data_IF_075876056093
#
_entry.id   IF_075876056093
#
_cell.length_a   1.000
_cell.length_b   1.000
_cell.length_c   1.000
_cell.angle_alpha   90.00
_cell.angle_beta   90.00
_cell.angle_gamma   90.00
#
_symmetry.space_group_name_H-M   'P 1'
#
loop_
_entity.id
_entity.type
_entity.pdbx_description
1 polymer ?
#
# COMPACT_ATOMS: atom_id res chain seq x y z
N UNK A 1 -11.40 19.83 24.87
CA UNK A 1 -10.48 19.53 23.81
C UNK A 1 -10.46 18.54 22.87
N UNK A 2 -9.72 17.82 23.91
CA UNK A 2 -9.87 15.90 22.99
C UNK A 2 -11.13 15.25 22.40
N UNK A 3 -12.20 14.75 23.53
CA UNK A 3 -13.01 14.49 22.67
C UNK A 3 -13.85 15.46 21.07
N UNK A 4 -13.76 16.98 21.58
CA UNK A 4 -13.91 17.65 20.13
C UNK A 4 -13.21 17.15 18.66
N UNK A 5 -12.14 17.00 19.16
CA UNK A 5 -10.98 16.39 18.18
C UNK A 5 -11.18 14.96 17.72
N UNK A 6 -11.66 14.28 18.41
CA UNK A 6 -12.02 12.84 18.34
C UNK A 6 -12.94 12.92 17.18
N UNK A 7 -14.64 13.72 17.39
CA UNK A 7 -15.62 14.04 16.76
C UNK A 7 -15.05 14.21 15.51
N UNK A 8 -14.06 15.24 15.37
CA UNK A 8 -13.64 16.13 14.20
C UNK A 8 -13.31 15.08 13.11
N UNK A 9 -11.92 14.00 13.80
CA UNK A 9 -11.33 13.63 13.08
C UNK A 9 -11.92 12.08 12.37
N UNK A 10 -13.00 11.62 13.25
CA UNK A 10 -13.79 10.66 12.90
C UNK A 10 -14.44 10.93 11.94
N UNK A 11 -15.49 12.27 12.12
CA UNK A 11 -16.16 12.49 11.08
C UNK A 11 -15.39 12.77 9.44
N UNK A 12 -14.39 13.43 9.40
CA UNK A 12 -13.65 13.26 8.34
C UNK A 12 -12.96 12.05 7.57
N UNK A 13 -12.85 10.87 8.83
CA UNK A 13 -12.97 9.53 8.32
C UNK A 13 -14.07 8.85 7.29
N UNK A 14 -15.41 9.20 8.19
CA UNK A 14 -16.48 9.14 7.59
C UNK A 14 -16.53 9.91 6.00
N UNK A 15 -16.23 10.59 6.49
CA UNK A 15 -16.52 12.33 4.86
C UNK A 15 -15.53 11.21 3.50
N UNK A 16 -14.52 10.82 4.33
CA UNK A 16 -13.81 10.33 3.37
C UNK A 16 -14.17 8.71 2.70
N UNK A 17 -14.85 8.02 3.59
CA UNK A 17 -15.42 6.96 2.89
C UNK A 17 -16.99 7.07 2.72
N UNK A 18 -17.92 8.04 2.61
CA UNK A 18 -18.88 8.43 1.94
C UNK A 18 -18.19 9.34 0.23
N UNK A 19 -17.38 9.89 0.18
CA UNK A 19 -17.01 10.32 -1.20
C UNK A 19 -16.09 9.42 -1.84
N UNK A 20 -15.86 8.36 -1.31
CA UNK A 20 -14.97 7.18 -2.12
C UNK A 20 -16.25 6.42 -2.48
N UNK A 21 -17.11 5.92 -1.86
CA UNK A 21 -18.58 5.41 -2.58
C UNK A 21 -19.01 5.96 -3.54
N UNK A 22 -19.13 7.66 -3.34
CA UNK A 22 -19.61 8.61 -4.61
C UNK A 22 -18.74 8.04 -5.63
N UNK A 23 -17.45 8.17 -5.45
CA UNK A 23 -16.68 8.21 -6.42
C UNK A 23 -16.35 6.59 -7.34
N UNK A 24 -16.65 5.84 -6.24
CA UNK A 24 -17.06 4.10 -6.87
C UNK A 24 -17.45 4.33 -7.79
N UNK A 25 -18.69 5.01 -8.40
CA UNK A 25 -20.49 5.03 -8.64
C UNK A 25 -19.60 5.17 -10.28
N UNK A 26 -18.67 5.06 -10.26
CA UNK A 26 -18.43 5.53 -12.37
C UNK A 26 -18.29 4.31 -13.13
N UNK A 27 -17.62 3.52 -12.08
CA UNK A 27 -17.83 1.82 -12.73
C UNK A 27 -18.91 0.96 -13.10
N UNK A 28 -19.88 1.60 -12.45
CA UNK A 28 -21.15 1.38 -13.20
C UNK A 28 -21.88 2.46 -13.64
N UNK A 29 -21.20 2.99 -14.60
CA UNK A 29 -21.98 3.83 -15.00
C UNK A 29 -23.07 5.02 -14.95
N UNK A 30 -23.34 4.73 -13.26
CA UNK A 30 -24.67 6.11 -12.92
C UNK A 30 -23.84 7.05 -13.07
N UNK A 31 -24.47 7.55 -14.33
CA UNK A 31 -24.17 9.27 -14.37
C UNK A 31 -25.42 10.18 -14.25
N UNK A 32 -25.31 10.53 -13.06
CA UNK A 32 -26.85 10.99 -12.73
C UNK A 32 -26.23 12.17 -12.07
N UNK A 33 -26.14 13.45 -12.63
CA UNK A 33 -26.09 14.94 -11.68
C UNK A 33 -24.22 14.87 -10.99
N UNK A 34 -23.52 15.52 -11.41
CA UNK A 34 -22.34 15.26 -10.50
C UNK A 34 -22.60 17.18 -10.38
N UNK A 35 -22.89 17.12 -8.76
CA UNK A 35 -22.24 18.03 -8.36
C UNK A 35 -21.07 18.48 -8.16
N UNK A 36 -20.02 17.70 -7.94
CA UNK A 36 -18.67 17.88 -8.05
C UNK A 36 -17.83 17.10 -8.92
N UNK A 37 -16.67 17.98 -9.51
CA UNK A 37 -15.59 17.05 -10.35
C UNK A 37 -15.00 15.79 -9.46
N UNK A 38 -14.14 14.91 -10.64
CA UNK A 38 -13.64 14.17 -10.21
C UNK A 38 -13.11 14.46 -9.14
N UNK A 39 -11.84 15.47 -10.00
CA UNK A 39 -10.61 16.42 -9.14
C UNK A 39 -11.17 16.93 -7.76
N UNK A 40 -12.35 17.60 -7.66
CA UNK A 40 -12.74 17.81 -6.38
C UNK A 40 -12.97 16.70 -5.07
N UNK A 41 -13.73 15.30 -6.12
CA UNK A 41 -13.93 14.80 -4.91
C UNK A 41 -12.90 14.10 -4.44
N UNK A 42 -11.85 13.53 -5.54
CA UNK A 42 -10.52 13.24 -4.88
C UNK A 42 -9.69 14.23 -3.95
N UNK A 43 -9.90 15.11 -4.21
CA UNK A 43 -9.19 16.73 -3.12
C UNK A 43 -10.09 16.80 -1.91
N UNK A 44 -11.64 16.34 -2.05
CA UNK A 44 -11.70 16.07 -0.25
C UNK A 44 -11.69 14.63 0.42
N UNK A 45 -11.04 13.87 -0.55
CA UNK A 45 -10.77 12.41 0.20
C UNK A 45 -9.24 12.83 1.04
N UNK A 46 -8.45 13.31 -0.39
CA UNK A 46 -7.15 13.86 0.55
C UNK A 46 -7.06 14.56 1.85
N UNK A 47 -8.25 15.95 1.69
CA UNK A 47 -8.16 16.71 2.62
C UNK A 47 -8.71 16.25 3.97
N UNK A 48 -9.82 15.81 3.97
CA UNK A 48 -9.73 14.97 4.99
C UNK A 48 -9.36 14.26 5.73
N UNK A 49 -8.27 13.29 4.85
CA UNK A 49 -7.55 12.17 5.58
C UNK A 49 -6.16 13.16 5.53
N UNK A 50 -5.78 14.03 5.29
CA UNK A 50 -4.33 14.90 5.39
C UNK A 50 -4.87 15.58 6.76
N UNK A 51 -5.76 15.90 7.00
CA UNK A 51 -6.19 17.15 8.26
C UNK A 51 -6.42 15.54 9.49
N UNK A 52 -7.30 14.62 9.47
CA UNK A 52 -7.19 13.62 9.87
C UNK A 52 -5.32 13.79 11.02
N UNK A 53 -4.69 13.00 9.79
CA UNK A 53 -3.31 12.56 10.21
C UNK A 53 -2.93 14.02 10.69
N UNK A 54 -2.91 14.85 10.32
CA UNK A 54 -2.24 16.33 11.65
C UNK A 54 -3.10 16.93 12.91
N UNK A 55 -4.47 16.10 13.13
CA UNK A 55 -4.95 15.87 14.22
C UNK A 55 -4.26 15.13 15.16
N UNK A 56 -3.86 13.76 14.26
CA UNK A 56 -2.88 12.81 15.14
C UNK A 56 -1.46 13.43 15.56
N UNK A 57 -0.96 14.08 14.53
CA UNK A 57 0.40 14.54 15.04
C UNK A 57 0.37 15.29 16.02
N UNK A 58 -0.64 16.29 15.92
CA UNK A 58 -1.06 17.56 17.00
C UNK A 58 -1.08 16.60 18.64
N UNK A 59 -1.93 15.33 18.59
CA UNK A 59 -2.13 14.67 19.55
C UNK A 59 -0.54 14.46 20.53
N UNK A 60 -0.09 13.63 19.47
CA UNK A 60 1.53 12.73 20.07
C UNK A 60 2.68 14.13 20.42
N UNK A 61 2.16 15.23 19.51
CA UNK A 61 3.53 16.54 20.05
C UNK A 61 2.53 16.60 21.45
N UNK A 62 1.68 17.07 21.73
CA UNK A 62 0.89 17.47 22.71
C UNK A 62 0.65 16.46 24.12
N UNK A 63 1.29 15.49 23.77
CA UNK A 63 1.04 14.02 24.44
C UNK A 63 -0.95 14.35 25.42
N UNK A 64 -1.11 14.01 24.17
CA UNK A 64 -2.65 14.18 24.64
C UNK A 64 -3.34 12.68 25.16
N UNK A 65 -3.01 12.19 26.56
CA UNK A 65 -2.80 10.84 26.66
C UNK A 65 -4.67 10.50 26.92
N UNK A 66 -5.53 11.04 27.30
CA UNK A 66 -6.57 10.65 26.87
C UNK A 66 -6.95 10.11 25.39
N UNK A 67 -6.33 9.78 24.43
CA UNK A 67 -5.99 8.91 23.22
C UNK A 67 -5.57 7.57 23.64
N UNK A 68 -5.68 6.07 23.56
CA UNK A 68 -5.65 5.16 23.87
C UNK A 68 -4.15 5.19 22.92
N UNK A 69 -4.27 5.58 21.57
CA UNK A 69 -2.76 5.58 20.67
C UNK A 69 -1.49 6.13 21.70
N UNK A 70 -1.80 7.58 22.22
CA UNK A 70 -0.75 8.37 22.12
C UNK A 70 -0.12 8.09 23.90
N UNK A 71 -1.53 7.21 24.74
CA UNK A 71 -0.78 6.49 25.57
C UNK A 71 0.06 5.73 25.01
N UNK A 72 -0.38 4.58 24.71
CA UNK A 72 0.34 3.32 24.43
C UNK A 72 2.03 3.49 23.99
N UNK A 73 1.93 4.56 22.81
CA UNK A 73 3.05 4.59 22.68
C UNK A 73 3.84 5.88 22.28
N UNK A 74 3.44 7.03 23.49
CA UNK A 74 4.49 8.28 23.70
C UNK A 74 4.60 8.21 25.20
N UNK A 75 5.30 9.27 25.43
CA UNK A 75 5.40 9.61 26.79
C UNK A 75 5.90 11.37 26.69
N UNK A 76 5.65 12.21 28.29
CA UNK A 76 5.56 13.78 28.11
C UNK A 76 7.07 13.98 27.54
N UNK A 77 8.29 13.29 28.60
CA UNK A 77 9.76 13.55 27.93
C UNK A 77 10.29 13.24 27.04
N UNK A 78 9.92 12.94 25.94
CA UNK A 78 10.32 11.84 24.61
C UNK A 78 10.71 13.48 23.67
N UNK A 79 11.87 13.09 23.11
CA UNK A 79 12.29 14.04 22.12
C UNK A 79 11.32 14.42 20.82
N UNK A 80 10.84 15.31 20.23
CA UNK A 80 9.92 15.70 19.35
C UNK A 80 10.07 14.61 18.05
N UNK A 81 11.01 14.23 17.77
CA UNK A 81 11.37 13.90 16.74
C UNK A 81 10.78 12.04 16.34
N UNK A 82 11.13 11.44 17.73
CA UNK A 82 10.08 10.34 18.31
C UNK A 82 9.29 10.34 18.75
N UNK A 83 8.26 11.68 19.10
CA UNK A 83 6.61 11.83 19.05
C UNK A 83 6.19 11.75 18.13
N UNK A 84 7.01 12.62 16.84
CA UNK A 84 6.47 12.72 15.80
C UNK A 84 6.50 11.08 14.97
N UNK A 85 7.58 10.36 15.16
CA UNK A 85 7.50 9.10 14.79
C UNK A 85 6.69 7.70 14.95
N UNK A 86 6.56 8.19 16.49
CA UNK A 86 5.40 7.30 17.06
C UNK A 86 4.06 7.54 16.79
N UNK A 87 3.82 8.47 15.64
CA UNK A 87 2.36 8.60 14.94
C UNK A 87 2.66 7.39 13.77
N UNK A 88 3.21 6.76 13.47
CA UNK A 88 3.28 5.85 12.69
C UNK A 88 4.40 4.53 12.60
N UNK A 89 4.73 4.69 14.13
CA UNK A 89 5.06 3.64 14.75
C UNK A 89 4.15 2.77 15.58
N UNK A 90 3.18 2.43 15.19
CA UNK A 90 2.17 1.37 15.29
C UNK A 90 1.53 0.86 14.48
N UNK A 91 0.22 0.23 14.36
CA UNK A 91 -0.89 -0.17 14.10
C UNK A 91 -1.63 0.50 13.66
N UNK A 92 -2.47 1.20 14.23
CA UNK A 92 -3.10 2.71 13.70
C UNK A 92 -2.73 3.66 12.87
N UNK A 93 -1.66 4.40 13.92
CA UNK A 93 -1.30 5.56 12.87
C UNK A 93 -0.48 5.24 11.32
N UNK A 94 0.11 4.13 11.54
CA UNK A 94 0.68 3.70 10.28
C UNK A 94 0.30 3.51 9.13
N UNK A 95 -1.64 2.85 9.75
CA UNK A 95 -2.57 2.61 8.52
C UNK A 95 -3.35 3.66 7.82
N UNK A 96 -2.88 4.74 9.28
CA UNK A 96 -3.75 6.15 8.48
C UNK A 96 -2.62 6.56 7.48
N UNK A 97 -1.55 6.60 7.41
CA UNK A 97 -0.40 6.89 6.71
C UNK A 97 -0.56 6.68 5.43
N UNK A 98 -0.77 5.11 5.13
CA UNK A 98 -1.40 4.41 4.20
C UNK A 98 -2.25 4.86 3.47
N UNK A 99 -3.74 5.31 4.52
CA UNK A 99 -4.38 6.08 3.69
C UNK A 99 -4.30 7.13 3.08
N UNK A 100 -3.38 7.96 3.86
CA UNK A 100 -2.91 9.48 3.37
C UNK A 100 -2.05 9.13 1.57
N UNK A 101 -1.65 8.28 1.74
CA UNK A 101 -0.77 7.75 0.39
C UNK A 101 -1.85 7.44 -0.53
N UNK A 102 -2.54 6.59 -0.60
CA UNK A 102 -3.62 5.89 -1.36
C UNK A 102 -4.79 7.51 -1.98
N UNK A 103 -4.64 7.96 -0.72
CA UNK A 103 -5.98 9.47 -1.38
C UNK A 103 -4.70 10.91 -2.14
N UNK A 104 -3.38 10.94 -1.50
CA UNK A 104 -2.83 11.31 -2.21
C UNK A 104 -2.29 10.93 -3.62
N UNK A 105 -2.24 9.62 -4.23
CA UNK A 105 -1.70 9.31 -5.42
C UNK A 105 -3.41 9.10 -6.22
N UNK A 106 -4.48 9.48 -5.36
CA UNK A 106 -5.70 9.38 -5.73
C UNK A 106 -6.14 10.88 -6.55
N UNK A 107 -5.56 11.41 -5.68
CA UNK A 107 -5.55 13.25 -6.01
C UNK A 107 -4.74 13.03 -7.34
N UNK A 108 -3.38 13.21 -7.34
CA UNK A 108 -2.74 13.62 -8.32
C UNK A 108 -3.07 13.16 -9.47
N UNK A 109 -3.25 11.61 -9.44
CA UNK A 109 -3.75 11.02 -10.79
C UNK A 109 -5.22 11.87 -11.09
N UNK A 110 -5.97 12.31 -10.20
CA UNK A 110 -7.47 13.17 -10.70
C UNK A 110 -6.86 14.59 -11.41
N UNK A 111 -5.46 14.89 -11.24
CA UNK A 111 -5.49 16.27 -12.00
C UNK A 111 -4.66 16.12 -13.20
N UNK A 112 -4.45 14.78 -13.49
CA UNK A 112 -3.37 14.25 -14.67
C UNK A 112 -3.98 14.41 -16.33
N UNK A 113 -3.42 15.27 -17.01
CA UNK A 113 -3.88 16.00 -18.17
C UNK A 113 -3.53 14.48 -18.97
N UNK A 114 -2.77 13.33 -19.23
CA UNK A 114 -2.23 12.47 -19.97
C UNK A 114 -3.56 11.33 -20.45
N UNK A 115 -4.41 11.14 -19.86
CA UNK A 115 -5.57 10.45 -20.04
C UNK A 115 -6.71 11.00 -20.31
N UNK A 116 -7.80 10.18 -21.32
CA UNK A 116 -9.02 10.49 -21.34
C UNK A 116 -10.02 11.03 -20.10
N UNK A 117 -10.86 11.63 -20.39
CA UNK A 117 -11.76 11.43 -19.12
C UNK A 117 -12.39 10.41 -18.54
N UNK A 118 -13.01 9.67 -19.73
CA UNK A 118 -13.56 8.34 -19.09
C UNK A 118 -11.88 7.37 -18.57
N UNK A 119 -11.45 7.32 -19.14
CA UNK A 119 -10.02 6.37 -19.17
C UNK A 119 -10.01 6.86 -17.10
N UNK A 120 -9.70 8.21 -16.44
CA UNK A 120 -9.11 9.11 -15.43
C UNK A 120 -10.46 8.58 -14.81
N UNK A 121 -12.14 8.64 -14.92
CA UNK A 121 -12.98 8.78 -14.08
C UNK A 121 -12.97 6.71 -13.69
N UNK A 122 -12.44 5.89 -14.28
CA UNK A 122 -12.64 4.45 -14.06
C UNK A 122 -11.38 4.21 -13.38
N UNK A 123 -10.37 4.56 -13.92
CA UNK A 123 -9.03 4.68 -12.55
C UNK A 123 -9.64 5.33 -11.28
N UNK A 124 -9.60 6.19 -11.04
CA UNK A 124 -10.36 7.00 -9.93
C UNK A 124 -11.22 6.00 -8.64
N UNK A 125 -11.87 5.73 -9.65
CA UNK A 125 -13.17 4.71 -9.30
C UNK A 125 -12.76 3.44 -8.71
N UNK A 126 -11.70 2.73 -9.21
CA UNK A 126 -11.04 1.78 -8.91
C UNK A 126 -10.25 2.11 -7.42
N UNK A 127 -9.51 3.26 -7.45
CA UNK A 127 -8.82 3.91 -6.53
C UNK A 127 -9.95 3.62 -5.39
N UNK A 128 -10.69 4.51 -5.73
CA UNK A 128 -11.38 4.75 -4.28
C UNK A 128 -12.14 3.69 -3.47
N UNK A 129 -11.90 2.30 -4.14
CA UNK A 129 -12.92 1.13 -4.02
C UNK A 129 -11.72 0.78 -2.86
N UNK A 130 -10.46 0.83 -3.28
CA UNK A 130 -8.87 0.82 -2.62
C UNK A 130 -9.36 1.71 -1.22
N UNK A 131 -9.55 2.60 -1.30
CA UNK A 131 -9.58 3.55 -0.42
C UNK A 131 -10.84 3.37 0.68
N UNK A 132 -11.83 2.85 0.13
CA UNK A 132 -12.99 2.45 0.98
C UNK A 132 -12.44 1.44 1.62
N UNK A 133 -12.19 0.53 1.32
CA UNK A 133 -11.98 -0.75 2.19
C UNK A 133 -10.60 -0.19 3.16
N UNK A 134 -9.61 0.28 2.71
CA UNK A 134 -9.07 0.26 4.09
C UNK A 134 -9.53 1.77 4.83
N UNK A 135 -10.28 2.45 4.68
CA UNK A 135 -11.12 3.46 5.18
C UNK A 135 -12.29 2.50 6.27
N UNK A 136 -12.67 1.73 5.81
CA UNK A 136 -13.42 0.83 6.32
C UNK A 136 -12.80 0.00 7.67
N UNK A 137 -11.47 -0.47 7.57
CA UNK A 137 -10.87 -0.92 8.39
C UNK A 137 -10.54 -0.58 8.97
N UNK A 138 -10.09 0.75 8.80
CA UNK A 138 -9.72 2.43 10.01
C UNK A 138 -10.78 2.55 10.93
N UNK A 139 -11.81 2.28 10.87
CA UNK A 139 -12.86 2.95 11.39
C UNK A 139 -13.06 1.64 12.74
N UNK A 140 -12.72 -0.03 11.99
CA UNK A 140 -13.56 -0.62 12.50
C UNK A 140 -13.05 -1.62 13.37
N UNK A 141 -11.68 -1.28 13.56
CA UNK A 141 -10.80 -2.48 13.93
C UNK A 141 -9.29 -1.50 13.99
N UNK A 142 -9.13 -0.65 13.80
CA UNK A 142 -7.56 -0.11 13.88
C UNK A 142 -7.89 1.52 14.23
N UNK A 143 -9.15 2.03 14.64
CA UNK A 143 -9.12 3.56 14.79
C UNK A 143 -8.13 4.60 15.73
N UNK A 144 -7.54 5.21 15.25
CA UNK A 144 -6.63 6.06 16.23
C UNK A 144 -6.95 6.73 16.84
N UNK A 145 -7.99 7.32 16.58
CA UNK A 145 -8.90 8.21 17.37
C UNK A 145 -9.63 7.69 18.82
N UNK A 146 -9.62 6.45 18.81
CA UNK A 146 -10.11 6.16 20.59
C UNK A 146 -9.90 6.79 21.55
N UNK A 147 -10.59 7.08 22.28
CA UNK A 147 -10.61 7.64 23.64
C UNK A 147 -10.27 7.00 24.74
N UNK A 148 -9.57 6.87 25.54
CA UNK A 148 -9.08 6.62 26.72
C UNK A 148 -10.62 6.81 27.69
N UNK A 149 -10.93 5.95 28.71
CA UNK A 149 -11.66 5.83 29.90
C UNK A 149 -11.13 6.28 31.13
N UNK A 150 -10.06 6.30 31.16
CA UNK A 150 -9.28 6.97 32.34
C UNK A 150 -8.36 7.54 32.16
N UNK A 151 -8.15 8.55 33.04
CA UNK A 151 -6.81 9.65 32.78
C UNK A 151 -5.23 9.71 33.60
N UNK A 152 -4.33 9.19 32.63
CA UNK A 152 -3.25 8.88 32.78
C UNK A 152 -2.62 9.81 32.92
N UNK A 153 -1.38 10.02 33.84
CA UNK A 153 -1.07 11.02 34.28
C UNK A 153 0.50 11.04 33.14
N UNK A 154 0.80 10.46 32.70
CA UNK A 154 1.94 10.30 31.51
C UNK A 154 1.78 8.82 30.73
N UNK A 155 2.16 8.99 29.42
CA UNK A 155 2.18 7.06 28.00
C UNK A 155 3.63 6.45 28.96
N UNK A 156 3.04 5.24 27.90
CA UNK A 156 3.55 4.21 28.60
C UNK A 156 5.39 4.46 27.45
N UNK A 157 5.44 5.31 26.85
CA UNK A 157 6.57 5.33 25.72
C UNK A 157 6.56 4.40 24.37
N UNK A 158 7.25 4.92 23.67
CA UNK A 158 7.76 4.06 22.18
C UNK A 158 8.73 3.04 22.80
N UNK A 159 8.84 1.69 22.44
CA UNK A 159 9.78 1.06 21.87
C UNK A 159 11.00 1.14 21.87
N UNK A 160 12.29 1.50 22.72
CA UNK A 160 13.58 2.10 22.31
C UNK A 160 13.81 2.10 21.72
N UNK A 161 14.27 0.57 20.63
CA UNK A 161 14.03 0.58 19.40
C UNK A 161 13.75 1.25 17.76
N UNK A 162 12.90 1.40 18.49
CA UNK A 162 12.29 2.30 17.46
C UNK A 162 12.33 3.45 17.73
N UNK A 163 13.36 4.10 18.60
CA UNK A 163 14.03 5.24 18.74
C UNK A 163 15.12 5.93 18.25
N UNK A 164 15.47 5.87 17.36
CA UNK A 164 16.08 6.29 15.45
C UNK A 164 15.65 6.69 14.64
N UNK A 165 17.04 7.58 14.19
CA UNK A 165 16.31 8.99 13.26
C UNK A 165 16.06 7.80 11.90
N UNK A 166 16.68 6.97 11.81
CA UNK A 166 16.52 5.92 10.32
C UNK A 166 15.42 5.41 10.31
N UNK A 167 14.76 4.83 11.29
CA UNK A 167 13.55 4.36 11.94
C UNK A 167 12.88 5.06 11.87
N UNK A 168 12.30 6.32 12.21
CA UNK A 168 11.93 7.67 12.23
C UNK A 168 11.68 7.80 10.64
N UNK A 169 12.52 7.50 9.36
CA UNK A 169 12.62 8.39 8.46
C UNK A 169 12.11 7.23 7.02
N UNK A 170 12.69 6.39 7.50
CA UNK A 170 12.61 5.13 6.36
C UNK A 170 11.02 4.45 6.07
N UNK A 171 10.49 4.09 7.24
CA UNK A 171 8.66 3.64 6.95
C UNK A 171 8.10 5.15 6.10
N UNK A 172 7.55 6.26 6.50
CA UNK A 172 6.98 6.77 5.34
C UNK A 172 7.35 7.02 4.16
N UNK A 173 8.69 6.38 3.62
CA UNK A 173 9.46 6.57 2.61
C UNK A 173 9.57 5.52 1.64
N UNK A 174 9.30 4.38 2.28
CA UNK A 174 8.91 2.80 2.39
C UNK A 174 7.63 2.48 1.85
N UNK A 175 6.42 3.43 2.26
CA UNK A 175 5.08 3.51 2.50
C UNK A 175 4.81 4.27 1.30
N UNK A 176 5.52 5.30 0.46
CA UNK A 176 5.01 5.97 -0.66
C UNK A 176 5.31 4.98 -1.82
N UNK A 177 5.92 4.66 -1.67
CA UNK A 177 6.75 3.32 -3.10
C UNK A 177 5.41 2.27 -2.80
N UNK A 178 5.32 1.33 -1.53
CA UNK A 178 4.48 0.49 -1.36
C UNK A 178 2.83 0.30 -1.63
N UNK A 179 2.41 1.67 -1.39
CA UNK A 179 1.11 2.19 -1.67
C UNK A 179 1.02 2.39 -2.90
N UNK A 180 2.15 3.23 -3.33
CA UNK A 180 1.90 3.60 -4.93
C UNK A 180 1.99 2.72 -5.86
N UNK A 181 2.33 1.41 -5.73
CA UNK A 181 1.88 0.15 -6.58
C UNK A 181 0.51 0.03 -6.35
N UNK A 182 -0.51 0.67 -5.74
CA UNK A 182 -1.93 0.85 -5.95
C UNK A 182 -3.13 1.53 -7.00
N UNK A 183 -2.05 2.83 -7.45
CA UNK A 183 -2.42 3.16 -8.51
C UNK A 183 -2.44 2.54 -9.94
N UNK A 184 -1.14 1.85 -9.90
CA UNK A 184 -0.56 1.32 -11.09
C UNK A 184 -1.52 0.13 -11.20
N UNK A 185 -1.81 -0.89 -10.13
CA UNK A 185 -2.84 -1.35 -10.15
C UNK A 185 -4.20 -1.02 -10.62
N UNK A 186 -4.67 -0.22 -10.11
CA UNK A 186 -5.99 0.89 -10.74
C UNK A 186 -5.69 0.99 -12.42
N UNK A 187 -4.87 1.62 -12.66
CA UNK A 187 -4.25 1.63 -13.90
C UNK A 187 -5.04 -0.11 -14.96
N UNK A 188 -4.34 -0.79 -14.32
CA UNK A 188 -3.56 -2.23 -15.02
C UNK A 188 -5.53 -2.36 -15.37
N UNK A 189 -6.35 -2.44 -13.97
CA UNK A 189 -7.90 -2.76 -14.14
C UNK A 189 -8.80 -1.82 -14.60
N UNK A 190 -8.03 -0.89 -15.00
CA UNK A 190 -8.83 0.59 -16.38
C UNK A 190 -8.59 -0.31 -17.77
N UNK A 191 -7.10 -0.26 -17.80
CA UNK A 191 -6.83 -1.07 -18.93
C UNK A 191 -7.56 -2.17 -19.46
N UNK A 192 -7.94 -3.60 -18.24
CA UNK A 192 -8.58 -4.63 -18.87
C UNK A 192 -10.05 -3.97 -19.41
N UNK A 193 -10.49 -3.48 -18.24
CA UNK A 193 -12.23 -2.56 -18.43
C UNK A 193 -12.49 -2.06 -20.18
N UNK A 194 -11.18 -1.11 -19.88
CA UNK A 194 -11.76 -0.30 -21.70
C UNK A 194 -10.73 -1.03 -22.47
N UNK A 195 -9.89 -2.21 -22.52
CA UNK A 195 -9.22 -2.88 -23.67
C UNK A 195 -8.07 -1.66 -24.22
N UNK A 196 -7.94 -0.85 -23.21
CA UNK A 196 -6.76 -0.15 -23.95
C UNK A 196 -5.84 -0.10 -23.21
N UNK A 197 -4.80 -1.51 -23.64
CA UNK A 197 -3.38 -1.63 -23.32
C UNK A 197 -2.60 -1.54 -24.03
N UNK A 198 -2.07 -0.73 -24.52
CA UNK A 198 -1.33 -0.13 -25.50
C UNK A 198 0.00 0.67 -24.93
N UNK A 199 0.39 1.65 -25.67
CA UNK A 199 2.14 2.82 -25.77
C UNK A 199 0.88 3.36 -25.08
N UNK A 200 -0.08 4.45 -25.27
CA UNK A 200 -0.87 5.07 -24.43
C UNK A 200 -0.69 5.01 -22.84
N UNK A 201 -1.03 3.73 -22.57
CA UNK A 201 -1.51 3.19 -21.19
C UNK A 201 -0.25 3.27 -20.32
N UNK A 202 0.89 2.36 -21.19
CA UNK A 202 2.37 2.58 -20.85
C UNK A 202 2.99 4.08 -20.68
N UNK A 203 2.70 4.72 -21.24
CA UNK A 203 3.34 6.21 -21.27
C UNK A 203 2.33 6.89 -20.12
N UNK A 204 1.08 6.51 -19.97
CA UNK A 204 0.67 7.27 -18.22
C UNK A 204 0.91 6.17 -17.29
N UNK A 205 1.31 4.77 -17.38
CA UNK A 205 1.80 4.18 -16.40
C UNK A 205 2.92 4.47 -15.35
N UNK A 206 3.90 4.69 -16.85
CA UNK A 206 5.47 4.43 -16.34
C UNK A 206 5.74 5.74 -15.33
N UNK A 207 5.43 6.80 -15.49
CA UNK A 207 5.94 7.93 -14.38
C UNK A 207 5.91 7.39 -12.73
N UNK A 208 4.48 6.55 -12.96
CA UNK A 208 3.82 6.03 -11.67
C UNK A 208 4.54 4.61 -10.96
N UNK A 209 4.78 3.73 -11.70
CA UNK A 209 5.76 2.70 -11.90
C UNK A 209 7.16 3.19 -11.27
N UNK A 210 7.85 4.48 -12.29
CA UNK A 210 9.04 4.65 -11.56
C UNK A 210 9.39 5.39 -10.18
N UNK A 211 8.34 6.15 -10.38
CA UNK A 211 8.58 6.83 -8.80
C UNK A 211 7.89 5.48 -7.29
N UNK A 212 7.33 5.03 -8.06
CA UNK A 212 7.01 3.78 -6.69
C UNK A 212 8.09 3.05 -6.51
N UNK A 213 8.55 2.54 -7.42
CA UNK A 213 9.64 1.59 -7.51
C UNK A 213 10.83 2.27 -6.81
N UNK A 214 10.99 3.35 -7.16
CA UNK A 214 12.20 4.66 -6.67
C UNK A 214 12.32 4.71 -5.35
N UNK A 215 10.74 5.35 -4.70
CA UNK A 215 10.98 5.19 -3.02
C UNK A 215 10.62 3.60 -2.36
N UNK A 216 9.89 2.54 -3.06
CA UNK A 216 10.37 1.15 -2.60
C UNK A 216 11.77 1.21 -2.43
N UNK A 217 12.74 1.43 -3.40
CA UNK A 217 13.89 1.01 -3.37
C UNK A 217 14.92 1.86 -2.05
N UNK A 218 14.56 3.04 -2.05
CA UNK A 218 14.85 4.25 -1.11
C UNK A 218 14.56 3.68 0.34
N UNK A 219 13.18 3.33 0.78
CA UNK A 219 12.66 2.49 1.90
C UNK A 219 13.38 1.34 2.03
N UNK A 220 13.58 0.39 1.16
CA UNK A 220 14.40 -0.82 1.53
C UNK A 220 15.60 -0.53 2.20
N UNK A 221 17.13 0.26 1.05
CA UNK A 221 17.99 0.49 1.44
C UNK A 221 17.76 1.02 2.81
N UNK A 222 16.92 2.19 3.30
CA UNK A 222 17.20 3.08 4.19
C UNK A 222 16.93 1.78 5.53
N UNK A 223 15.92 0.86 5.29
CA UNK A 223 15.37 -0.18 6.50
C UNK A 223 16.61 -1.49 6.54
N UNK A 224 17.50 -1.47 5.58
CA UNK A 224 18.28 -2.09 5.48
C UNK A 224 19.72 -1.83 6.37
N UNK A 225 19.97 -0.25 6.00
CA UNK A 225 21.20 0.12 6.90
C UNK A 225 20.81 0.50 8.28
N UNK A 226 18.93 0.97 8.69
CA UNK A 226 19.01 0.85 10.12
C UNK A 226 19.71 -0.74 10.89
N UNK A 227 18.52 -2.03 10.29
CA UNK A 227 18.75 -3.10 10.55
C UNK A 227 20.15 -3.35 10.55
N UNK A 228 21.30 -3.20 10.04
CA UNK A 228 23.15 -3.33 10.29
C UNK A 228 23.46 -2.97 11.61
N UNK A 229 23.21 -1.55 11.77
CA UNK A 229 23.52 -1.07 13.08
C UNK A 229 22.67 -1.28 14.57
N UNK A 230 21.82 -1.57 14.39
CA UNK A 230 20.75 -1.31 15.37
C UNK A 230 20.59 -2.70 15.76
N UNK A 231 19.85 -3.46 14.76
CA UNK A 231 19.58 -4.89 15.56
C UNK A 231 20.84 -5.85 15.81
N UNK A 232 21.76 -5.45 15.17
CA UNK A 232 23.45 -6.43 15.52
C UNK A 232 23.33 -8.03 14.93
N UNK A 233 22.51 -7.71 13.60
CA UNK A 233 22.53 -9.41 13.00
C UNK A 233 23.94 -9.15 12.57
N UNK A 234 24.82 -8.58 11.95
CA UNK A 234 26.14 -8.38 11.41
C UNK A 234 25.75 -8.76 10.20
N UNK A 235 24.55 -8.14 8.96
CA UNK A 235 24.30 -7.83 8.08
C UNK A 235 23.61 -7.04 7.59
N UNK A 236 23.39 -6.67 5.72
CA UNK A 236 22.22 -5.57 5.73
C UNK A 236 20.87 -6.33 5.96
N UNK A 237 20.84 -7.27 5.28
CA UNK A 237 19.59 -8.35 4.94
C UNK A 237 19.72 -9.86 5.70
N UNK A 238 18.53 -10.07 6.18
CA UNK A 238 18.69 -11.25 7.44
C UNK A 238 17.67 -12.15 6.89
N UNK A 239 17.01 -11.66 5.20
CA UNK A 239 15.40 -12.61 5.06
C UNK A 239 14.59 -12.76 6.15
N UNK A 240 14.24 -11.73 7.21
CA UNK A 240 13.35 -11.43 7.89
C UNK A 240 12.30 -11.45 7.14
N UNK A 241 10.52 -12.12 7.39
CA UNK A 241 9.18 -11.90 7.30
C UNK A 241 9.50 -10.51 6.55
N UNK A 242 9.44 -9.56 7.54
CA UNK A 242 8.94 -8.02 6.60
C UNK A 242 9.69 -7.54 5.59
N UNK A 243 11.36 -7.59 6.21
CA UNK A 243 12.39 -7.74 4.97
C UNK A 243 12.28 -8.04 3.71
N UNK A 244 11.69 -9.28 3.81
CA UNK A 244 11.10 -10.47 2.32
C UNK A 244 9.82 -9.75 1.90
N UNK A 245 8.52 -9.23 2.90
CA UNK A 245 6.91 -8.43 2.39
C UNK A 245 7.87 -7.20 1.61
N UNK A 246 8.80 -6.70 1.45
CA UNK A 246 9.29 -5.45 1.03
C UNK A 246 9.72 -5.54 -0.63
N UNK A 247 10.80 -7.05 -0.22
CA UNK A 247 11.59 -7.19 -1.20
C UNK A 247 10.43 -7.82 -2.45
N UNK A 248 9.52 -8.81 -2.12
CA UNK A 248 8.39 -9.58 -2.73
C UNK A 248 7.90 -8.27 -4.20
N UNK A 249 7.07 -7.35 -3.52
CA UNK A 249 6.90 -5.80 -4.51
C UNK A 249 7.75 -5.50 -5.42
N UNK A 250 8.86 -5.41 -4.43
CA UNK A 250 9.83 -4.72 -5.50
C UNK A 250 10.55 -5.61 -6.81
N UNK A 251 11.01 -7.11 -6.28
CA UNK A 251 11.10 -7.97 -7.79
C UNK A 251 9.95 -8.03 -8.64
N UNK A 252 8.49 -7.86 -8.45
CA UNK A 252 7.61 -7.54 -9.19
C UNK A 252 7.50 -6.92 -9.77
N UNK A 253 7.61 -5.64 -9.55
CA UNK A 253 8.20 -3.92 -9.83
C UNK A 253 8.74 -3.64 -10.92
N UNK A 254 10.17 -4.56 -10.46
CA UNK A 254 11.16 -4.26 -11.09
C UNK A 254 10.82 -5.16 -12.44
N UNK A 255 10.44 -6.63 -12.81
CA UNK A 255 9.82 -6.97 -14.15
C UNK A 255 9.02 -6.02 -14.46
N UNK A 256 8.28 -5.58 -14.18
CA UNK A 256 7.15 -4.38 -14.64
C UNK A 256 7.29 -3.46 -15.35
N UNK A 257 8.76 -2.93 -14.78
CA UNK A 257 9.40 -1.65 -15.41
C UNK A 257 9.70 -2.17 -16.85
N UNK A 258 10.34 -3.22 -16.74
CA UNK A 258 10.99 -3.58 -18.46
C UNK A 258 9.93 -3.69 -19.07
N UNK A 259 8.58 -4.62 -18.67
CA UNK A 259 7.25 -4.52 -19.17
C UNK A 259 6.76 -3.34 -19.70
N UNK A 260 6.76 -2.20 -18.67
CA UNK A 260 6.12 -1.17 -19.42
C UNK A 260 7.48 -0.25 -20.68
N UNK A 261 8.13 -0.59 -20.14
CA UNK A 261 9.02 0.09 -21.17
C UNK A 261 9.21 -0.36 -22.28
N UNK A 262 9.05 -1.64 -22.50
CA UNK A 262 8.68 -2.59 -23.83
C UNK A 262 7.73 -2.13 -24.31
N UNK A 263 6.09 -2.26 -23.39
CA UNK A 263 5.11 -2.00 -24.39
C UNK A 263 5.16 -0.58 -24.73
N UNK A 264 5.63 0.69 -23.87
CA UNK A 264 5.73 1.95 -24.24
C UNK A 264 6.17 2.26 -25.91
N UNK A 265 7.60 1.19 -26.03
CA UNK A 265 8.14 1.48 -26.93
C UNK A 265 7.81 0.55 -28.43
N UNK A 266 7.59 -0.60 -28.12
CA UNK A 266 6.97 -1.90 -28.99
C UNK A 266 5.64 -2.25 -29.17
N UNK A 267 4.79 -1.92 -28.22
CA UNK A 267 3.63 -2.48 -28.16
C UNK A 267 3.50 -3.81 -27.92
N UNK A 268 4.20 -4.21 -27.42
CA UNK A 268 3.97 -5.74 -26.82
C UNK A 268 4.11 -6.06 -25.87
N UNK A 269 4.24 -7.79 -24.98
CA UNK A 269 4.25 -7.51 -23.69
C UNK A 269 2.86 -7.20 -23.00
N UNK A 270 2.06 -7.00 -23.06
CA UNK A 270 0.33 -6.35 -22.94
C UNK A 270 0.29 -7.39 -21.27
N UNK A 271 0.01 -8.62 -21.35
CA UNK A 271 -0.14 -9.72 -20.64
C UNK A 271 0.75 -9.30 -19.51
N UNK A 272 2.41 -9.84 -19.90
CA UNK A 272 2.92 -9.91 -18.50
C UNK A 272 2.58 -8.60 -17.85
N UNK A 273 2.72 -7.19 -18.82
CA UNK A 273 2.81 -5.78 -17.75
C UNK A 273 1.49 -5.78 -16.99
N UNK A 274 0.56 -6.48 -17.52
CA UNK A 274 -1.10 -6.61 -16.60
C UNK A 274 -0.87 -7.34 -15.27
N UNK A 275 -0.32 -9.00 -15.90
CA UNK A 275 -0.67 -10.14 -14.64
C UNK A 275 0.65 -9.26 -13.41
N UNK A 276 2.10 -8.73 -13.61
CA UNK A 276 2.82 -7.80 -12.98
C UNK A 276 2.27 -6.75 -12.42
N UNK A 277 0.95 -5.91 -13.04
CA UNK A 277 1.06 -4.68 -12.05
C UNK A 277 0.07 -5.28 -11.34
N UNK A 278 -1.20 -6.09 -11.00
CA UNK A 278 -2.29 -6.74 -10.56
C UNK A 278 -0.86 -7.78 -9.32
N UNK A 279 -0.23 -7.89 -9.67
CA UNK A 279 0.85 -9.13 -8.82
C UNK A 279 1.34 -7.73 -7.99
N UNK A 280 2.06 -7.10 -8.27
CA UNK A 280 3.11 -6.30 -7.62
C UNK A 280 2.39 -5.35 -6.15
N UNK A 281 1.07 -5.18 -6.54
CA UNK A 281 0.36 -4.68 -5.64
C UNK A 281 -0.39 -5.49 -4.55
N UNK A 282 -0.89 -7.06 -5.58
CA UNK A 282 -1.48 -8.37 -4.37
C UNK A 282 -0.45 -8.23 -3.77
N UNK A 283 1.09 -8.32 -3.91
CA UNK A 283 2.09 -8.66 -3.12
C UNK A 283 2.33 -7.56 -1.91
N UNK A 284 2.09 -6.34 -2.36
CA UNK A 284 2.29 -5.25 -1.30
C UNK A 284 0.98 -4.81 0.47
N UNK A 285 0.01 -5.93 -0.36
CA UNK A 285 -1.20 -5.99 0.16
C UNK A 285 -1.11 -7.50 1.34
N UNK A 286 -0.27 -8.42 1.41
CA UNK A 286 0.07 -10.11 1.63
C UNK A 286 1.25 -9.14 2.47
N UNK A 287 2.24 -9.07 2.13
CA UNK A 287 2.88 -8.37 3.48
C UNK A 287 2.25 -7.53 4.25
N UNK A 288 1.39 -6.69 3.39
CA UNK A 288 0.91 -5.71 4.82
C UNK A 288 -0.36 -6.57 5.65
N UNK A 289 -0.56 -7.73 5.41
CA UNK A 289 -1.60 -8.87 5.77
C UNK A 289 -0.56 -9.38 6.85
N UNK A 290 0.97 -10.37 6.25
CA UNK A 290 2.20 -10.70 7.21
C UNK A 290 2.37 -10.02 8.54
N UNK A 291 2.82 -8.80 8.31
CA UNK A 291 3.13 -7.67 8.99
C UNK A 291 2.43 -7.19 10.60
N UNK A 292 0.94 -7.72 9.95
CA UNK A 292 -0.15 -6.79 10.51
C UNK A 292 -1.09 -7.94 11.35
N UNK A 293 -1.20 -9.19 11.01
CA UNK A 293 -1.52 -10.42 11.54
C UNK A 293 -1.07 -11.27 12.89
N UNK A 294 0.70 -10.56 13.00
CA UNK A 294 1.53 -11.53 13.76
C UNK A 294 1.46 -12.58 13.47
N UNK A 295 0.94 -13.20 12.61
CA UNK A 295 1.29 -14.82 12.17
C UNK A 295 2.60 -15.02 12.06
N UNK A 296 3.93 -14.26 12.10
CA UNK A 296 4.95 -14.55 11.64
C UNK A 296 5.74 -13.86 12.97
N UNK A 297 6.53 -14.73 13.12
CA UNK A 297 7.94 -13.73 14.31
C UNK A 297 8.29 -13.04 13.73
N UNK A 298 8.61 -11.67 13.47
CA UNK A 298 9.17 -10.82 13.48
C UNK A 298 9.60 -9.86 14.20
N UNK A 299 11.07 -8.85 14.02
CA UNK A 299 11.23 -7.80 15.56
C UNK A 299 10.76 -6.50 14.45
N UNK A 300 9.87 -6.32 13.51
CA UNK A 300 9.18 -5.60 12.88
C UNK A 300 7.64 -5.74 12.82
N UNK A 301 7.28 -7.27 13.22
CA UNK A 301 5.97 -6.97 13.69
C UNK A 301 5.40 -6.43 14.73
N UNK A 302 4.43 -6.14 14.19
CA UNK A 302 3.37 -5.67 15.51
C UNK A 302 2.58 -6.79 16.38
N UNK A 303 2.38 -6.50 17.83
CA UNK A 303 1.15 -7.07 18.80
C UNK A 303 -0.12 -8.23 17.76
N UNK A 304 -0.06 -9.56 17.78
CA UNK A 304 -0.76 -10.65 17.15
C UNK A 304 -2.02 -9.86 17.05
N UNK A 305 -3.20 -9.87 16.04
CA UNK A 305 -4.24 -9.41 15.92
C UNK A 305 -4.88 -10.54 14.72
N UNK A 306 -5.32 -11.66 15.11
CA UNK A 306 -6.23 -12.22 14.49
C UNK A 306 -7.49 -11.37 13.88
N UNK A 307 -7.61 -10.65 14.25
CA UNK A 307 -9.14 -10.04 13.85
C UNK A 307 -8.75 -8.42 12.02
N UNK A 308 -7.60 -8.32 12.41
CA UNK A 308 -7.10 -7.40 11.74
C UNK A 308 -6.32 -7.64 10.66
N UNK A 309 -5.73 -9.06 10.95
CA UNK A 309 -5.29 -10.18 10.03
C UNK A 309 -6.30 -10.66 8.85
N UNK A 310 -6.98 -11.33 9.74
CA UNK A 310 -8.24 -11.96 8.88
C UNK A 310 -8.95 -10.58 7.94
N UNK A 311 -9.51 -9.74 8.17
CA UNK A 311 -10.33 -8.13 7.30
C UNK A 311 -8.87 -8.13 5.79
N UNK A 312 -7.65 -7.96 6.30
CA UNK A 312 -6.84 -7.75 5.07
C UNK A 312 -6.60 -9.21 4.26
N UNK A 313 -6.77 -10.19 5.04
CA UNK A 313 -6.99 -11.19 3.70
C UNK A 313 -7.82 -11.15 2.86
N UNK A 314 -9.20 -11.30 3.77
CA UNK A 314 -10.55 -11.48 2.72
C UNK A 314 -10.52 -10.29 1.97
N UNK A 315 -9.89 -8.72 1.94
CA UNK A 315 -9.55 -8.03 1.63
C UNK A 315 -9.19 -8.37 0.24
N UNK A 316 -7.50 -8.79 0.22
CA UNK A 316 -6.18 -9.40 -0.48
C UNK A 316 -7.69 -10.42 -1.51
N UNK A 317 -7.73 -11.37 -0.80
CA UNK A 317 -8.78 -12.36 -1.71
C UNK A 317 -10.00 -12.13 -2.95
N UNK A 318 -10.82 -10.77 -2.22
CA UNK A 318 -11.78 -10.60 -3.17
C UNK A 318 -10.38 -9.80 -4.18
N UNK A 319 -9.59 -8.93 -4.03
CA UNK A 319 -8.80 -8.29 -5.03
C UNK A 319 -8.38 -8.63 -6.14
N UNK A 320 -7.21 -9.85 -5.42
CA UNK A 320 -6.51 -10.53 -6.45
C UNK A 320 -7.89 -11.67 -7.01
N UNK A 321 -8.81 -12.04 -6.48
CA UNK A 321 -9.79 -13.06 -7.52
C UNK A 321 -10.40 -12.24 -8.12
N UNK A 322 -11.00 -11.01 -8.28
CA UNK A 322 -11.45 -10.08 -9.14
C UNK A 322 -10.68 -10.29 -10.01
N UNK A 323 -9.73 -9.72 -9.70
CA UNK A 323 -8.52 -8.57 -10.82
C UNK A 323 -8.43 -9.70 -11.66
N UNK A 324 -7.59 -11.16 -11.50
CA UNK A 324 -7.21 -12.30 -12.15
C UNK A 324 -8.19 -12.55 -13.03
N UNK A 325 -9.69 -13.00 -12.79
CA UNK A 325 -11.19 -13.27 -13.12
C UNK A 325 -11.01 -12.31 -14.39
N UNK A 326 -11.26 -11.31 -14.41
CA UNK A 326 -11.35 -9.94 -15.46
C UNK A 326 -10.19 -10.38 -16.05
N UNK A 327 -8.83 -10.48 -15.67
CA UNK A 327 -7.45 -10.65 -16.79
C UNK A 327 -7.82 -11.67 -17.45
N UNK A 328 -8.46 -12.98 -16.92
CA UNK A 328 -8.87 -14.31 -17.66
C UNK A 328 -10.03 -14.00 -18.65
N UNK A 329 -10.98 -13.01 -18.78
CA UNK A 329 -12.29 -12.56 -19.43
C UNK A 329 -11.79 -11.60 -20.62
N UNK A 330 -10.59 -11.05 -20.51
CA UNK A 330 -10.30 -9.66 -21.41
C UNK A 330 -8.93 -10.09 -22.06
N UNK A 331 -8.56 -11.02 -21.45
CA UNK A 331 -6.76 -11.27 -21.98
C UNK A 331 -6.82 -11.13 -23.43
N UNK A 332 -7.51 -11.98 -24.25
CA UNK A 332 -8.03 -12.08 -25.75
C UNK A 332 -8.02 -10.79 -26.39
N UNK A 333 -8.48 -9.80 -25.71
CA UNK A 333 -8.92 -8.40 -26.87
C UNK A 333 -7.79 -7.65 -26.34
N UNK A 334 -6.83 -7.88 -25.44
CA UNK A 334 -5.44 -7.05 -25.38
C UNK A 334 -4.22 -7.77 -25.35
N UNK A 335 -4.44 -9.20 -25.83
CA UNK A 335 -3.06 -9.52 -26.62
C UNK A 335 -3.02 -9.38 -27.91
N UNK A 336 -1.76 -8.55 -28.67
CA UNK A 336 -1.45 -8.76 -30.35
C UNK A 336 -0.60 -9.97 -30.61
N UNK A 337 -0.65 -10.99 -30.90
CA UNK A 337 0.26 -11.85 -31.75
C UNK A 337 1.93 -11.16 -31.97
N UNK A 338 2.98 -11.43 -31.11
CA UNK A 338 4.06 -11.09 -32.01
C UNK A 338 4.77 -12.44 -31.86
N UNK A 339 5.21 -12.91 -33.54
CA UNK A 339 6.40 -13.54 -33.51
C UNK A 339 7.52 -13.12 -32.79
N UNK A 340 8.15 -13.55 -31.76
CA UNK A 340 9.18 -13.75 -31.02
C UNK A 340 10.51 -14.48 -31.58
N UNK A 341 11.49 -13.82 -32.28
CA UNK A 341 12.76 -14.35 -32.31
C UNK A 341 13.59 -14.84 -31.26
N UNK A 342 14.10 -16.08 -30.97
CA UNK A 342 14.77 -16.36 -30.14
C UNK A 342 15.59 -15.25 -28.99
N UNK A 343 16.09 -14.96 -30.52
CA UNK A 343 17.70 -13.88 -30.49
C UNK A 343 16.85 -12.42 -30.08
N UNK A 344 15.69 -12.19 -29.95
CA UNK A 344 15.52 -10.69 -29.67
C UNK A 344 15.52 -10.26 -28.22
N UNK A 345 15.53 -9.15 -28.42
CA UNK A 345 15.71 -8.45 -26.89
C UNK A 345 13.85 -8.68 -26.54
N UNK A 346 12.94 -8.57 -27.17
CA UNK A 346 12.17 -9.13 -26.31
C UNK A 346 11.99 -10.57 -25.48
N UNK A 347 12.45 -11.67 -26.03
CA UNK A 347 13.26 -12.89 -25.72
C UNK A 347 14.19 -12.71 -24.04
N UNK A 348 15.20 -11.75 -24.55
CA UNK A 348 15.56 -11.50 -23.05
C UNK A 348 15.30 -10.92 -22.23
N UNK A 349 14.37 -9.51 -22.38
CA UNK A 349 13.71 -9.57 -21.04
C UNK A 349 12.50 -10.60 -20.72
N UNK A 350 11.96 -11.38 -21.37
CA UNK A 350 11.33 -12.56 -20.94
C UNK A 350 12.28 -13.41 -20.32
N UNK A 351 12.96 -13.76 -20.22
CA UNK A 351 13.97 -14.62 -18.82
C UNK A 351 14.28 -14.12 -18.78
N UNK A 352 14.54 -12.44 -18.40
CA UNK A 352 14.45 -11.71 -17.20
C UNK A 352 13.56 -11.71 -16.26
N UNK A 353 12.71 -11.53 -16.73
CA UNK A 353 11.11 -11.80 -16.05
C UNK A 353 10.95 -13.06 -15.16
N UNK A 354 11.40 -14.55 -16.21
CA UNK A 354 10.91 -15.21 -15.62
C UNK A 354 12.13 -15.66 -14.25
N UNK A 355 13.21 -14.91 -14.65
CA UNK A 355 14.40 -15.37 -13.31
C UNK A 355 14.25 -14.17 -12.08
N UNK A 356 13.18 -13.46 -12.27
CA UNK A 356 13.13 -12.23 -10.95
C UNK A 356 11.81 -12.82 -10.40
N UNK A 357 10.97 -13.66 -11.57
CA UNK A 357 9.88 -14.51 -10.72
C UNK A 357 9.80 -15.66 -10.33
N UNK A 358 10.85 -16.42 -10.29
CA UNK A 358 11.56 -17.30 -9.79
C UNK A 358 11.89 -17.13 -8.17
N UNK A 359 13.03 -15.89 -8.49
CA UNK A 359 13.63 -15.51 -7.23
C UNK A 359 12.13 -15.11 -6.41
N UNK A 360 11.10 -14.33 -6.56
CA UNK A 360 10.05 -14.10 -6.06
C UNK A 360 9.70 -15.42 -5.22
N UNK A 361 9.14 -16.23 -6.17
CA UNK A 361 8.61 -17.61 -5.71
C UNK A 361 9.39 -18.59 -4.95
N UNK A 362 10.43 -18.16 -4.62
CA UNK A 362 11.75 -19.14 -3.48
C UNK A 362 11.63 -18.26 -2.28
N UNK A 363 11.83 -16.44 -2.55
CA UNK A 363 11.19 -15.69 -1.22
C UNK A 363 10.00 -15.82 -0.51
N UNK A 364 9.06 -15.81 -1.69
CA UNK A 364 7.46 -16.35 -1.16
C UNK A 364 7.22 -17.53 -0.24
N UNK A 365 7.79 -18.65 -0.96
CA UNK A 365 7.96 -20.02 -0.35
C UNK A 365 8.24 -20.47 0.71
N UNK A 366 9.43 -19.73 0.71
CA UNK A 366 10.57 -19.45 2.04
C UNK A 366 9.75 -18.80 3.51
N UNK A 367 9.20 -17.59 3.01
CA UNK A 367 8.43 -17.05 4.04
C UNK A 367 7.29 -17.34 4.36
N UNK A 368 6.54 -17.90 3.67
CA UNK A 368 5.56 -18.51 4.18
C UNK A 368 5.24 -20.27 4.91
N UNK A 369 6.93 -20.63 4.03
CA UNK A 369 6.97 -21.80 4.80
C UNK A 369 6.67 -22.13 6.30
N UNK A 370 7.12 -21.35 7.42
CA UNK A 370 6.96 -21.40 8.90
C UNK A 370 5.53 -21.92 8.88
N UNK A 371 4.72 -21.32 8.56
CA UNK A 371 3.30 -20.45 8.62
C UNK A 371 2.67 -21.72 8.07
N UNK A 372 2.99 -22.48 7.01
CA UNK A 372 2.10 -23.44 6.90
C UNK A 372 3.01 -25.35 7.26
N UNK A 373 3.88 -24.66 7.86
CA UNK A 373 4.54 -26.08 9.28
C UNK A 373 3.64 -25.66 10.20
N UNK A 374 3.09 -24.49 10.47
CA UNK A 374 2.84 -24.16 11.82
C UNK A 374 1.19 -24.74 11.94
N UNK A 375 0.53 -24.26 10.72
CA UNK A 375 -0.72 -25.02 10.72
C UNK A 375 -1.28 -26.37 10.06
N UNK A 376 -0.05 -26.83 9.96
CA UNK A 376 -0.47 -28.49 9.51
C UNK A 376 0.11 -29.17 10.28
N UNK A 377 1.46 -28.95 10.98
CA UNK A 377 2.17 -30.07 12.34
C UNK A 377 1.75 -29.25 13.69
N UNK A 378 1.13 -28.42 13.58
CA UNK A 378 1.04 -27.82 14.96
C UNK A 378 2.75 -27.47 15.83
N UNK A 379 3.73 -27.05 14.96
CA UNK A 379 4.88 -26.97 15.30
C UNK A 379 5.66 -26.32 14.95
N UNK A 380 5.57 -24.95 16.04
CA UNK A 380 6.28 -23.42 15.46
C UNK A 380 7.51 -24.24 14.92
N UNK A 381 8.55 -23.99 14.04
CA UNK A 381 9.44 -23.75 13.42
C UNK A 381 10.55 -22.43 14.21
#
# INVERSE_FOLDING_TARGET
MSLALNYIANSLLILCLVTSIIQSRFLFKIQNYNLFSISQISAIQFLSILVSFFILIFLFITSDFNFDLVYFHSHSEKPLIYKLSGVWGNHEGSMLLWILILVLFNFLFSLSKSSSQKFKEITVAVQSLMIFGFVLFLLLLSNPFNINNENFNDGLGLNPILQDPLLAIHPPILYIGYVGFSLIFSLSITGLLTSEVDKKWATIAKPWVFAAWSFLTAGIALGSYWAYYELGWGGYWFWDPVENASLMPWLSATALIHCVVVLQRRNTMQSWTMVLAILTFSLSLAGTFLVRSGVLNSVHTFASDPGRGLFILIFLFIILSSSFLLFALKSEKINKPSLHNISSRNTGIMVNNWLLISILSVVFLGTMYPLATDLIYNQSL
#
